data_IF_802426510989
#
_entry.id   IF_802426510989
#
_cell.length_a   1.000
_cell.length_b   1.000
_cell.length_c   1.000
_cell.angle_alpha   90.00
_cell.angle_beta   90.00
_cell.angle_gamma   90.00
#
_symmetry.space_group_name_H-M   'P 1'
#
loop_
_entity.id
_entity.type
_entity.pdbx_description
1 polymer ?
#
# COMPACT_ATOMS: atom_id res chain seq x y z
N UNK A 1 23.36 -0.61 54.52
CA UNK A 1 22.23 -0.04 55.64
C UNK A 1 20.95 0.15 54.30
N UNK A 2 20.09 -0.83 54.45
CA UNK A 2 19.17 -0.64 52.74
C UNK A 2 18.07 0.21 53.60
N UNK A 3 17.22 1.43 52.54
CA UNK A 3 15.94 1.81 52.91
C UNK A 3 15.23 2.41 51.19
N UNK A 4 14.22 0.84 51.70
CA UNK A 4 12.95 0.67 50.12
C UNK A 4 12.42 2.49 50.48
N UNK A 5 12.43 2.80 49.35
CA UNK A 5 11.33 3.95 49.38
C UNK A 5 9.85 3.33 48.41
N UNK A 6 8.80 3.57 49.45
CA UNK A 6 7.51 3.00 48.81
C UNK A 6 6.77 3.98 47.96
N UNK A 7 6.23 3.29 46.69
CA UNK A 7 5.81 4.00 45.77
C UNK A 7 4.16 3.99 46.22
N UNK A 8 3.49 5.35 46.24
CA UNK A 8 2.01 4.98 46.60
C UNK A 8 1.30 5.42 45.38
N UNK A 9 0.50 4.81 44.59
CA UNK A 9 -0.34 4.48 44.07
C UNK A 9 -1.40 6.11 44.45
N UNK A 10 -1.82 6.89 44.06
CA UNK A 10 -3.04 7.18 44.01
C UNK A 10 -3.64 6.96 42.92
N UNK A 11 -5.40 6.08 43.65
CA UNK A 11 -6.08 5.57 42.87
C UNK A 11 -7.27 7.08 42.80
N UNK A 12 -8.00 7.61 41.40
CA UNK A 12 -8.98 7.94 41.34
C UNK A 12 -9.69 7.38 40.89
N UNK A 13 -11.26 8.12 41.45
CA UNK A 13 -12.36 7.24 41.26
C UNK A 13 -12.88 6.97 40.17
N UNK A 14 -13.49 5.99 39.39
CA UNK A 14 -14.05 5.08 38.66
C UNK A 14 -15.31 6.43 38.13
N UNK A 15 -15.15 6.15 36.39
CA UNK A 15 -16.31 6.57 36.05
C UNK A 15 -16.50 5.35 34.84
N UNK A 16 -17.32 4.13 35.14
CA UNK A 16 -17.61 3.05 34.50
C UNK A 16 -19.03 3.89 33.29
N UNK A 17 -18.53 3.86 32.26
CA UNK A 17 -18.97 4.04 30.95
C UNK A 17 -18.75 3.02 30.22
N UNK A 18 -19.98 2.18 30.56
CA UNK A 18 -20.12 1.22 29.63
C UNK A 18 -20.36 1.25 28.02
N UNK A 19 -19.34 1.21 27.77
CA UNK A 19 -19.25 0.83 25.95
C UNK A 19 -19.51 -0.20 26.07
N UNK A 20 -21.18 -0.13 25.17
CA UNK A 20 -21.88 -1.85 24.52
C UNK A 20 -20.69 -1.59 22.73
N UNK A 21 -19.80 -2.07 22.87
CA UNK A 21 -19.17 -2.97 21.68
C UNK A 21 -20.34 -3.57 20.65
N UNK A 22 -21.26 -2.73 20.59
CA UNK A 22 -21.94 -3.77 19.37
C UNK A 22 -20.99 -4.44 18.58
N UNK A 23 -20.34 -5.61 18.54
CA UNK A 23 -19.63 -6.48 17.35
C UNK A 23 -20.65 -6.39 16.63
N UNK A 24 -21.31 -5.43 15.50
CA UNK A 24 -21.09 -6.34 14.42
C UNK A 24 -20.07 -6.77 13.13
N UNK A 25 -20.31 -8.37 13.66
CA UNK A 25 -19.54 -9.10 12.34
C UNK A 25 -20.01 -9.12 11.17
N UNK A 26 -19.55 -8.13 11.11
CA UNK A 26 -19.74 -7.79 9.15
C UNK A 26 -18.75 -8.50 8.89
N UNK A 27 -18.58 -9.93 8.32
CA UNK A 27 -17.77 -10.25 7.50
C UNK A 27 -17.57 -9.90 5.75
N UNK A 28 -16.91 -9.30 5.00
CA UNK A 28 -16.13 -9.13 4.58
C UNK A 28 -16.95 -9.76 3.07
N UNK A 29 -17.93 -9.10 2.50
CA UNK A 29 -18.48 -9.88 1.08
C UNK A 29 -17.49 -9.88 0.04
N UNK A 30 -17.60 -11.00 -0.57
CA UNK A 30 -16.82 -11.40 -2.14
C UNK A 30 -17.09 -10.86 -2.87
N UNK A 31 -16.38 -9.85 -3.69
CA UNK A 31 -16.14 -9.39 -4.98
C UNK A 31 -17.41 -10.05 -5.86
N UNK A 32 -18.52 -9.23 -6.35
CA UNK A 32 -19.40 -10.14 -6.82
C UNK A 32 -18.56 -9.86 -8.38
N UNK A 33 -19.51 -10.40 -9.40
CA UNK A 33 -18.98 -10.43 -10.82
C UNK A 33 -19.05 -9.28 -11.87
N UNK A 34 -19.64 -8.16 -10.73
CA UNK A 34 -20.11 -6.91 -11.15
C UNK A 34 -19.41 -5.34 -10.75
N UNK A 35 -18.75 -5.74 -9.70
CA UNK A 35 -17.57 -5.14 -9.22
C UNK A 35 -16.85 -4.20 -10.67
N UNK A 36 -17.55 -2.72 -10.93
CA UNK A 36 -16.36 -2.01 -11.76
C UNK A 36 -15.96 -0.71 -10.85
N UNK A 37 -14.64 -0.52 -11.88
CA UNK A 37 -13.88 0.51 -10.77
C UNK A 37 -13.88 2.27 -11.83
N UNK A 38 -15.88 2.34 -11.91
CA UNK A 38 -16.15 3.50 -12.60
C UNK A 38 -15.72 4.35 -11.82
N UNK A 39 -16.88 5.85 -12.81
CA UNK A 39 -16.86 7.26 -12.12
C UNK A 39 -17.46 6.68 -10.62
N UNK A 40 -18.51 6.49 -10.41
CA UNK A 40 -19.58 5.91 -9.08
C UNK A 40 -18.54 5.96 -7.99
N UNK A 41 -17.85 4.85 -8.22
CA UNK A 41 -16.72 4.25 -7.38
C UNK A 41 -15.83 5.71 -6.87
N UNK A 42 -14.80 6.12 -8.31
CA UNK A 42 -13.75 7.06 -7.75
C UNK A 42 -14.54 8.67 -7.42
N UNK A 43 -15.71 8.60 -7.43
CA UNK A 43 -16.60 9.46 -6.71
C UNK A 43 -16.60 9.43 -5.35
N UNK A 44 -17.34 8.29 -4.85
CA UNK A 44 -17.29 7.90 -3.01
C UNK A 44 -15.76 7.31 -2.30
N UNK A 45 -15.28 7.27 -3.06
CA UNK A 45 -13.89 6.50 -2.37
C UNK A 45 -12.53 7.42 -2.47
N UNK A 46 -13.27 8.44 -3.59
CA UNK A 46 -11.46 9.60 -3.54
C UNK A 46 -11.86 10.63 -4.01
N UNK A 47 -13.05 11.51 -4.16
CA UNK A 47 -13.29 12.64 -4.49
C UNK A 47 -14.19 13.01 -3.26
N UNK A 48 -15.64 12.34 -2.80
CA UNK A 48 -16.28 12.49 -1.38
C UNK A 48 -15.29 13.41 -0.40
N UNK A 49 -15.34 14.24 0.32
CA UNK A 49 -14.55 14.46 1.74
C UNK A 49 -14.76 13.87 2.29
N UNK A 50 -16.22 13.33 2.78
CA UNK A 50 -16.72 12.17 4.06
C UNK A 50 -16.62 11.26 3.81
N UNK A 51 -16.52 10.61 2.49
CA UNK A 51 -16.50 9.23 2.73
C UNK A 51 -14.59 8.50 2.27
N UNK A 52 -13.67 9.91 1.75
CA UNK A 52 -12.77 9.52 0.86
C UNK A 52 -11.35 8.53 1.50
N UNK A 53 -11.00 7.48 1.50
CA UNK A 53 -9.66 6.89 2.11
C UNK A 53 -8.53 7.35 2.28
N UNK A 54 -8.12 8.23 1.14
CA UNK A 54 -7.37 9.21 1.47
C UNK A 54 -7.34 10.42 0.20
N UNK A 55 -6.01 11.30 0.36
CA UNK A 55 -5.87 12.32 -0.36
C UNK A 55 -4.42 12.49 -0.86
N UNK A 56 -4.63 13.66 -1.68
CA UNK A 56 -3.52 13.93 -2.12
C UNK A 56 -2.18 14.51 -0.96
N UNK A 57 -2.19 14.95 0.09
CA UNK A 57 -1.66 15.08 1.21
C UNK A 57 -1.01 14.24 1.96
N UNK A 58 -2.06 12.85 2.17
CA UNK A 58 -1.44 11.12 2.76
C UNK A 58 -0.60 10.91 1.82
N UNK A 59 -0.77 10.83 0.36
CA UNK A 59 0.38 10.25 -0.78
C UNK A 59 1.83 10.95 -0.88
N UNK A 60 1.50 12.45 -0.68
CA UNK A 60 2.70 13.38 -0.16
C UNK A 60 3.54 12.85 0.61
N UNK A 61 3.35 12.89 2.02
CA UNK A 61 3.41 12.44 3.14
C UNK A 61 4.46 10.97 2.92
N UNK A 62 3.56 9.74 2.22
CA UNK A 62 4.49 8.54 1.96
C UNK A 62 5.29 8.20 0.76
N UNK A 63 5.09 9.44 -0.63
CA UNK A 63 6.20 9.82 -1.26
C UNK A 63 7.17 10.46 -0.73
N UNK A 64 7.44 11.62 0.45
CA UNK A 64 8.47 11.79 0.77
C UNK A 64 9.39 10.99 1.55
N UNK A 65 8.71 10.06 2.82
CA UNK A 65 8.95 9.04 3.06
C UNK A 65 10.06 8.20 2.29
N UNK A 66 9.33 7.85 1.52
CA UNK A 66 9.51 6.59 0.13
C UNK A 66 10.75 6.66 -0.60
N UNK A 67 11.29 8.51 -0.98
CA UNK A 67 11.95 8.88 -1.53
C UNK A 67 13.46 8.78 -1.03
N UNK A 68 13.01 9.47 0.87
CA UNK A 68 14.04 9.53 1.30
C UNK A 68 14.77 8.32 1.94
N UNK A 69 13.85 6.99 1.92
CA UNK A 69 14.58 5.96 2.05
C UNK A 69 15.38 5.29 1.07
N UNK A 70 14.70 5.72 -0.08
CA UNK A 70 15.25 4.79 -1.29
C UNK A 70 16.99 5.80 -1.53
N UNK A 71 17.23 7.08 -1.62
CA UNK A 71 18.05 8.15 -1.40
C UNK A 71 19.30 7.47 0.08
N UNK A 72 18.85 6.87 1.25
CA UNK A 72 19.50 6.38 1.93
C UNK A 72 20.03 5.41 1.71
N UNK A 73 19.32 4.21 1.14
CA UNK A 73 20.07 3.30 1.08
C UNK A 73 20.82 2.92 -0.87
N UNK A 74 20.76 4.02 -1.45
CA UNK A 74 21.44 4.47 -2.88
C UNK A 74 20.92 3.66 -3.46
N UNK A 75 19.04 3.97 -4.19
CA UNK A 75 18.37 3.08 -5.02
C UNK A 75 18.01 4.83 -6.20
N UNK A 76 18.88 4.69 -7.04
CA UNK A 76 18.56 5.33 -8.36
C UNK A 76 17.39 5.55 -8.57
N UNK A 77 16.16 6.45 -8.70
CA UNK A 77 15.21 6.62 -9.35
C UNK A 77 14.75 7.56 -10.53
N UNK A 78 15.52 6.51 -11.33
CA UNK A 78 15.15 7.13 -13.48
C UNK A 78 13.67 6.98 -14.16
N UNK A 79 13.49 5.70 -13.61
CA UNK A 79 11.68 5.54 -13.82
C UNK A 79 11.06 5.01 -13.08
N UNK A 80 9.75 5.27 -13.00
CA UNK A 80 8.65 4.38 -11.63
C UNK A 80 7.84 4.01 -12.84
N UNK A 81 6.77 3.09 -12.47
CA UNK A 81 5.83 2.39 -12.82
C UNK A 81 4.58 2.56 -11.72
N UNK A 82 3.77 2.72 -11.73
CA UNK A 82 2.65 2.86 -10.64
C UNK A 82 1.71 1.78 -11.19
N UNK A 83 1.31 1.04 -10.79
CA UNK A 83 0.13 0.10 -10.72
C UNK A 83 -1.13 0.28 -9.82
N UNK A 84 -2.18 0.45 -10.74
CA UNK A 84 -3.41 0.68 -10.09
C UNK A 84 -3.35 2.68 -9.50
N UNK A 85 -2.63 2.76 -10.52
CA UNK A 85 -2.50 4.53 -10.25
C UNK A 85 -3.46 5.81 -10.19
N UNK A 86 -4.94 4.99 -10.20
CA UNK A 86 -6.32 5.69 -9.92
C UNK A 86 -6.49 7.14 -10.19
N UNK A 87 -6.42 7.94 -9.85
CA UNK A 87 -6.16 9.25 -9.45
C UNK A 87 -5.08 9.79 -10.25
N UNK A 88 -4.02 9.15 -9.99
CA UNK A 88 -2.85 9.96 -10.07
C UNK A 88 -1.98 10.46 -9.02
N UNK A 89 -2.21 10.04 -7.96
CA UNK A 89 -1.46 11.28 -6.58
C UNK A 89 0.03 10.81 -6.90
N UNK A 90 0.05 9.63 -6.64
CA UNK A 90 1.79 9.32 -6.82
C UNK A 90 2.37 10.42 -8.12
N UNK A 91 1.88 10.96 -9.42
CA UNK A 91 2.35 11.36 -10.24
C UNK A 91 3.09 12.76 -10.14
N UNK A 92 2.65 13.97 -9.27
CA UNK A 92 2.91 14.97 -9.11
C UNK A 92 3.79 14.96 -7.79
N UNK A 93 3.75 14.00 -6.64
CA UNK A 93 4.99 13.84 -5.71
C UNK A 93 5.89 13.19 -6.42
N UNK A 94 5.86 12.17 -7.43
CA UNK A 94 7.19 11.82 -7.72
C UNK A 94 7.96 12.57 -8.44
N UNK A 95 6.97 13.44 -9.64
CA UNK A 95 7.87 14.41 -10.32
C UNK A 95 8.99 15.89 -9.26
N UNK A 96 8.37 15.70 -8.17
CA UNK A 96 8.40 16.99 -7.35
C UNK A 96 9.91 16.38 -6.71
N UNK A 97 9.46 15.15 -6.42
CA UNK A 97 10.82 14.22 -5.67
C UNK A 97 11.96 13.78 -6.35
N UNK A 98 11.15 13.12 -7.70
CA UNK A 98 12.68 12.61 -9.00
C UNK A 98 12.13 13.53 -9.79
N UNK A 99 12.78 14.22 -10.38
CA UNK A 99 11.98 15.70 -11.61
C UNK A 99 12.71 15.09 -13.13
N UNK A 100 13.51 14.13 -12.62
CA UNK A 100 14.18 13.58 -13.87
C UNK A 100 13.34 12.27 -14.14
N UNK A 101 12.78 11.63 -13.09
CA UNK A 101 12.12 10.56 -13.49
C UNK A 101 11.14 10.24 -14.31
N UNK A 102 10.94 9.23 -15.36
CA UNK A 102 9.85 9.35 -16.22
C UNK A 102 8.91 8.23 -15.58
N UNK A 103 7.89 8.66 -15.15
CA UNK A 103 6.61 7.75 -14.44
C UNK A 103 5.42 7.03 -15.29
N UNK A 104 4.97 6.44 -15.63
CA UNK A 104 4.10 5.40 -16.41
C UNK A 104 3.00 5.01 -15.29
N UNK A 105 1.90 5.50 -15.41
CA UNK A 105 0.76 5.26 -14.59
C UNK A 105 -0.24 4.00 -15.47
N UNK A 106 -0.22 2.63 -14.80
CA UNK A 106 -0.97 1.87 -15.30
C UNK A 106 -2.09 1.57 -14.77
N UNK A 107 -3.72 1.31 -15.21
CA UNK A 107 -4.86 1.76 -14.75
C UNK A 107 -5.69 0.56 -15.80
N UNK A 108 -6.61 -0.32 -15.03
CA UNK A 108 -7.55 -0.79 -15.42
C UNK A 108 -9.09 -0.49 -15.73
N UNK A 109 -8.95 1.23 -14.75
CA UNK A 109 -10.76 1.88 -15.17
C UNK A 109 -10.23 2.41 -16.37
N UNK A 110 -11.02 2.13 -17.43
CA UNK A 110 -11.37 2.68 -18.68
C UNK A 110 -11.95 4.19 -18.44
N UNK A 111 -12.76 4.40 -17.51
CA UNK A 111 -12.95 6.37 -17.07
C UNK A 111 -11.75 6.91 -17.25
N UNK A 112 -10.71 6.51 -16.13
CA UNK A 112 -9.81 7.01 -15.56
C UNK A 112 -8.48 7.03 -16.74
N UNK A 113 -8.09 5.98 -17.46
CA UNK A 113 -7.23 5.68 -18.34
C UNK A 113 -7.49 6.78 -19.78
N UNK A 114 -8.83 6.99 -20.02
CA UNK A 114 -9.72 8.00 -20.99
C UNK A 114 -9.06 9.51 -20.66
N UNK A 115 -9.70 9.61 -18.80
CA UNK A 115 -9.58 10.51 -18.41
C UNK A 115 -8.08 11.44 -17.96
N UNK A 116 -6.77 10.79 -17.70
CA UNK A 116 -5.94 11.34 -17.24
C UNK A 116 -4.82 10.83 -18.21
N UNK A 117 -5.39 9.90 -19.44
CA UNK A 117 -4.14 9.14 -20.38
C UNK A 117 -3.04 8.19 -19.86
N UNK A 118 -3.61 7.44 -18.51
CA UNK A 118 -2.76 6.48 -18.56
C UNK A 118 -2.95 4.97 -18.83
N UNK A 119 -1.83 4.03 -18.95
CA UNK A 119 -1.45 2.82 -19.91
C UNK A 119 -3.24 1.77 -19.34
N UNK A 120 -3.33 1.55 -19.79
CA UNK A 120 -4.77 0.75 -19.35
C UNK A 120 -4.06 -0.84 -19.57
N UNK A 121 -3.93 -1.63 -18.52
CA UNK A 121 -3.71 -2.40 -18.06
C UNK A 121 -3.95 -3.06 -16.73
N UNK A 122 -3.16 -4.81 -16.68
CA UNK A 122 -3.60 -4.96 -14.84
C UNK A 122 -2.36 -4.86 -14.30
N UNK A 123 -2.18 -5.30 -13.19
CA UNK A 123 -1.18 -5.49 -12.12
C UNK A 123 -0.58 -7.11 -12.18
N UNK A 124 -1.97 -7.76 -12.89
CA UNK A 124 -1.46 -9.20 -13.05
C UNK A 124 -0.83 -9.65 -14.23
N UNK A 125 -0.79 -8.68 -15.69
CA UNK A 125 -0.07 -9.51 -16.65
C UNK A 125 0.24 -7.84 -17.31
N UNK A 126 0.22 -6.54 -17.16
CA UNK A 126 1.01 -5.47 -18.22
C UNK A 126 2.19 -5.46 -17.84
N UNK A 127 3.06 -5.17 -19.04
CA UNK A 127 4.20 -5.62 -18.66
C UNK A 127 4.96 -4.19 -19.51
N UNK A 128 6.06 -3.93 -19.21
CA UNK A 128 6.93 -2.72 -19.66
C UNK A 128 7.75 -3.67 -20.23
N UNK A 129 8.18 -2.71 -21.39
CA UNK A 129 9.09 -3.04 -22.56
C UNK A 129 10.62 -3.24 -21.82
N UNK A 130 10.92 -2.33 -20.36
CA UNK A 130 12.17 -2.32 -20.19
C UNK A 130 11.82 -2.21 -18.26
N UNK A 131 11.98 -3.04 -17.11
CA UNK A 131 12.19 -2.97 -15.77
C UNK A 131 11.94 -1.33 -15.52
N UNK A 132 11.29 -0.80 -14.02
CA UNK A 132 11.94 0.07 -13.74
C UNK A 132 12.16 0.28 -12.76
N UNK A 133 12.87 1.47 -12.40
CA UNK A 133 13.93 1.68 -10.55
C UNK A 133 12.64 1.67 -9.69
N UNK A 134 11.67 1.84 -9.57
CA UNK A 134 10.63 1.87 -8.33
C UNK A 134 9.41 1.77 -9.21
N UNK A 135 8.84 0.41 -8.79
CA UNK A 135 7.76 -0.24 -9.04
C UNK A 135 6.70 0.32 -7.64
N UNK A 136 5.38 1.07 -7.40
CA UNK A 136 4.38 0.92 -7.01
C UNK A 136 2.94 0.26 -7.60
N UNK A 137 3.05 -0.29 -5.98
CA UNK A 137 1.87 -0.88 -5.80
C UNK A 137 0.47 -0.79 -4.41
N UNK A 138 0.02 0.40 -4.48
CA UNK A 138 -0.42 1.23 -3.25
C UNK A 138 -2.00 0.78 -3.46
N UNK A 139 -2.68 -0.09 -2.47
CA UNK A 139 -4.11 -0.20 -2.06
C UNK A 139 -4.63 -1.03 -3.29
N UNK A 140 -3.78 -1.85 -4.05
CA UNK A 140 -4.38 -2.83 -5.62
C UNK A 140 -4.43 -4.43 -4.80
N UNK A 141 -3.24 -4.93 -4.60
CA UNK A 141 -3.75 -6.51 -4.00
C UNK A 141 -5.11 -6.70 -3.95
N UNK A 142 -5.52 -5.90 -2.54
CA UNK A 142 -6.73 -6.47 -1.74
C UNK A 142 -7.95 -6.78 -2.92
N UNK A 143 -7.88 -6.13 -4.02
CA UNK A 143 -8.95 -6.22 -5.24
C UNK A 143 -9.17 -7.84 -6.03
N UNK A 144 -7.60 -8.34 -5.69
CA UNK A 144 -7.70 -9.70 -6.41
C UNK A 144 -7.44 -10.72 -5.69
N UNK A 145 -8.08 -11.87 -6.23
CA UNK A 145 -8.26 -12.90 -5.61
C UNK A 145 -6.51 -13.54 -5.30
N UNK A 146 -6.88 -14.25 -4.11
CA UNK A 146 -5.28 -15.56 -4.04
C UNK A 146 -4.69 -15.45 -5.48
N UNK A 147 -5.20 -16.03 -6.09
CA UNK A 147 -4.35 -17.01 -7.10
C UNK A 147 -4.29 -15.37 -8.16
N UNK A 148 -4.83 -14.44 -8.60
CA UNK A 148 -4.61 -13.17 -9.12
C UNK A 148 -3.64 -12.64 -8.65
N UNK A 149 -3.78 -12.56 -6.94
CA UNK A 149 -2.47 -11.66 -6.07
C UNK A 149 -1.07 -12.21 -6.59
N UNK A 150 -1.09 -13.76 -6.38
CA UNK A 150 0.37 -14.19 -6.42
C UNK A 150 0.40 -14.23 -8.08
N UNK A 151 -0.06 -14.22 -8.89
CA UNK A 151 0.41 -13.88 -10.30
C UNK A 151 0.58 -12.17 -10.08
N UNK A 152 0.10 -10.78 -9.79
CA UNK A 152 0.45 -10.01 -9.89
C UNK A 152 1.89 -9.43 -8.93
N UNK A 153 2.43 -10.13 -7.83
CA UNK A 153 3.47 -10.32 -7.30
C UNK A 153 4.20 -11.12 -8.12
N UNK A 154 4.48 -11.90 -8.96
CA UNK A 154 5.34 -12.45 -9.74
C UNK A 154 5.20 -11.35 -10.93
N UNK A 155 4.48 -10.65 -11.24
CA UNK A 155 4.40 -9.72 -12.44
C UNK A 155 4.45 -8.23 -12.04
N UNK A 156 4.51 -7.67 -10.86
CA UNK A 156 5.55 -6.62 -10.24
C UNK A 156 7.20 -6.81 -10.07
N UNK A 157 7.65 -8.20 -9.85
CA UNK A 157 8.45 -8.28 -9.58
C UNK A 157 9.43 -8.30 -10.92
N UNK A 158 8.22 -8.84 -12.36
CA UNK A 158 9.01 -8.94 -13.77
C UNK A 158 9.19 -7.96 -13.98
N UNK A 159 8.60 -6.38 -13.58
CA UNK A 159 8.16 -4.78 -14.04
C UNK A 159 9.59 -3.69 -12.83
N UNK A 160 10.21 -4.83 -12.07
CA UNK A 160 11.05 -4.23 -11.22
C UNK A 160 12.08 -4.77 -11.11
N UNK A 161 13.53 -3.60 -11.44
CA UNK A 161 14.74 -4.08 -11.39
C UNK A 161 15.48 -3.15 -10.04
N UNK A 162 14.70 -2.14 -9.65
CA UNK A 162 15.08 -1.67 -8.17
C UNK A 162 14.10 -1.78 -6.71
N UNK A 163 13.80 -0.82 -6.49
CA UNK A 163 13.01 -1.12 -5.21
C UNK A 163 11.03 -1.21 -6.05
N UNK A 164 10.50 -2.20 -5.12
CA UNK A 164 9.33 -2.10 -4.75
C UNK A 164 8.45 -1.33 -3.64
N UNK A 165 7.88 -0.26 -3.60
CA UNK A 165 6.38 0.21 -2.68
C UNK A 165 5.66 -0.44 -3.03
N UNK A 166 5.22 -1.42 -1.72
CA UNK A 166 3.94 -2.46 -1.95
C UNK A 166 3.21 -1.98 -0.40
N UNK A 167 1.93 -1.50 -0.40
CA UNK A 167 0.96 -1.56 0.33
C UNK A 167 -0.39 -2.55 -0.13
N UNK A 168 -0.75 -3.28 0.69
CA UNK A 168 -2.31 -3.95 0.48
C UNK A 168 -3.04 -4.24 2.09
N UNK A 169 -4.31 -3.55 1.91
CA UNK A 169 -5.15 -3.77 3.14
C UNK A 169 -5.10 -5.49 3.52
N UNK A 170 -4.21 -5.98 4.48
CA UNK A 170 -4.37 -7.29 5.36
C UNK A 170 -5.61 -7.46 6.11
N UNK A 171 -5.65 -8.47 6.48
CA UNK A 171 -6.49 -8.76 7.53
C UNK A 171 -6.40 -8.17 9.28
N UNK A 172 -5.03 -8.22 9.53
CA UNK A 172 -4.88 -7.49 10.24
C UNK A 172 -5.19 -6.31 10.56
N UNK A 173 -5.01 -5.47 9.47
CA UNK A 173 -5.08 -3.76 8.91
C UNK A 173 -6.66 -3.78 9.18
N UNK A 174 -7.39 -4.63 8.47
CA UNK A 174 -8.50 -4.34 8.56
C UNK A 174 -9.09 -4.63 10.02
N UNK A 175 -8.48 -5.49 11.21
CA UNK A 175 -9.00 -5.81 12.03
C UNK A 175 -8.80 -4.51 13.20
N UNK A 176 -7.59 -4.20 13.46
CA UNK A 176 -7.00 -3.31 14.00
C UNK A 176 -6.90 -1.74 13.59
N UNK A 177 -6.77 -1.40 12.24
CA UNK A 177 -6.06 -0.24 11.99
C UNK A 177 -6.70 0.48 10.99
N UNK A 178 -8.26 0.19 11.03
CA UNK A 178 -8.85 0.28 9.32
C UNK A 178 -9.85 1.36 10.05
N UNK A 179 -10.20 2.35 9.31
CA UNK A 179 -11.36 2.84 9.84
C UNK A 179 -12.87 2.00 8.49
N UNK A 180 -13.59 1.31 9.17
CA UNK A 180 -14.31 0.87 8.20
C UNK A 180 -15.81 1.01 7.86
N UNK A 181 -15.95 2.34 7.99
CA UNK A 181 -17.23 3.02 7.80
C UNK A 181 -16.52 3.86 6.00
N UNK A 182 -15.38 4.26 6.07
CA UNK A 182 -14.51 4.62 5.22
C UNK A 182 -14.01 4.03 3.86
N UNK A 183 -13.51 2.85 5.18
CA UNK A 183 -12.82 1.86 3.69
C UNK A 183 -13.78 0.71 2.58
N UNK A 184 -13.49 0.82 1.56
CA UNK A 184 -14.16 -0.28 0.61
C UNK A 184 -13.75 -1.71 1.24
N UNK A 185 -15.30 -1.98 1.97
CA UNK A 185 -15.37 -3.44 2.22
C UNK A 185 -15.23 -4.57 1.26
N UNK A 186 -15.43 -4.53 0.24
CA UNK A 186 -15.34 -5.41 -1.17
C UNK A 186 -13.93 -5.81 -1.48
N UNK A 187 -13.15 -6.06 -0.41
CA UNK A 187 -12.14 -6.77 -0.62
C UNK A 187 -11.91 -8.14 -0.66
N UNK A 188 -10.66 -9.21 -1.31
CA UNK A 188 -10.42 -9.89 -0.45
C UNK A 188 -8.68 -10.20 0.68
N UNK A 189 -9.22 -10.13 1.75
CA UNK A 189 -8.69 -10.10 2.89
C UNK A 189 -7.73 -11.25 3.03
N UNK A 190 -6.40 -10.88 3.03
CA UNK A 190 -5.45 -12.01 3.46
C UNK A 190 -4.66 -12.00 4.37
N UNK A 191 -4.03 -12.67 5.33
CA UNK A 191 -2.77 -12.33 6.78
C UNK A 191 -1.61 -11.75 5.90
N UNK A 192 -0.94 -10.96 6.84
CA UNK A 192 0.15 -10.38 6.26
C UNK A 192 1.28 -11.62 6.11
N UNK A 193 1.29 -12.41 7.13
CA UNK A 193 2.19 -13.35 6.45
C UNK A 193 1.73 -14.75 5.37
N UNK A 194 0.77 -13.96 4.56
CA UNK A 194 0.80 -14.75 2.78
C UNK A 194 1.20 -13.49 2.39
N UNK A 195 1.39 -12.32 2.32
CA UNK A 195 2.07 -11.51 1.56
C UNK A 195 3.78 -11.55 1.48
N UNK A 196 3.98 -11.84 2.69
CA UNK A 196 5.59 -11.66 3.34
C UNK A 196 5.94 -13.11 2.34
N UNK A 197 4.88 -14.42 2.53
CA UNK A 197 5.59 -15.64 2.29
C UNK A 197 5.76 -15.67 0.41
N UNK A 198 4.89 -14.50 -0.72
CA UNK A 198 4.69 -14.62 -2.09
C UNK A 198 6.00 -13.23 -2.10
N UNK A 199 5.96 -12.51 -1.64
CA UNK A 199 7.43 -11.43 -1.80
C UNK A 199 8.84 -11.94 -1.21
N UNK A 200 8.86 -12.95 -0.65
CA UNK A 200 10.12 -13.63 -0.13
C UNK A 200 10.64 -14.20 -0.80
N UNK A 201 10.51 -14.84 -1.84
CA UNK A 201 11.46 -15.48 -3.15
C UNK A 201 11.90 -14.07 -4.05
N UNK A 202 11.07 -13.17 -4.33
CA UNK A 202 10.90 -12.21 -5.19
C UNK A 202 12.31 -11.01 -4.76
N UNK A 203 11.53 -10.53 -3.19
CA UNK A 203 12.05 -9.43 -3.31
C UNK A 203 12.70 -10.06 -1.47
N UNK A 204 13.73 -8.42 -1.31
CA UNK A 204 14.11 -8.22 0.21
C UNK A 204 13.22 -6.84 0.99
N UNK A 205 12.87 -7.78 1.97
CA UNK A 205 12.28 -6.42 2.83
C UNK A 205 12.79 -5.47 3.65
N UNK A 206 12.96 -4.44 3.15
CA UNK A 206 13.61 -3.18 3.83
C UNK A 206 12.73 -2.39 4.95
N UNK A 207 11.68 -2.34 5.26
CA UNK A 207 10.41 -1.78 6.33
C UNK A 207 9.52 -0.96 5.42
N UNK A 208 8.75 -0.53 5.81
CA UNK A 208 8.29 0.85 5.65
C UNK A 208 7.20 0.24 4.47
N UNK A 209 7.01 -1.00 3.88
CA UNK A 209 5.97 -1.11 2.07
C UNK A 209 8.09 -1.10 1.38
N UNK A 210 8.45 -0.84 1.16
CA UNK A 210 9.93 -1.02 0.72
C UNK A 210 10.21 -2.51 0.39
N UNK A 211 10.58 -2.87 -0.27
CA UNK A 211 11.52 -3.77 -0.78
C UNK A 211 12.17 -3.96 -2.06
N UNK A 212 13.24 -4.31 -2.01
CA UNK A 212 14.47 -4.31 -2.84
C UNK A 212 14.34 -5.59 -3.60
N UNK A 213 15.17 -5.71 -4.91
CA UNK A 213 15.65 -6.47 -5.38
C UNK A 213 16.30 -7.54 -5.18
N UNK A 214 16.37 -9.19 -5.41
CA UNK A 214 18.15 -9.71 -4.20
C UNK A 214 19.08 -9.32 -4.22
N UNK A 215 19.34 -8.36 -5.88
CA UNK A 215 20.36 -8.28 -6.29
C UNK A 215 20.71 -6.88 -5.95
N UNK A 216 20.60 -5.82 -5.30
CA UNK A 216 20.63 -5.11 -4.65
C UNK A 216 21.65 -4.63 -3.91
N UNK A 217 22.72 -3.60 -4.21
CA UNK A 217 23.69 -3.61 -3.75
C UNK A 217 23.72 -2.60 -2.21
N UNK A 218 22.17 -2.45 -2.15
CA UNK A 218 22.42 -2.10 -0.46
C UNK A 218 22.08 -2.48 0.90
N UNK A 219 22.91 -2.33 1.93
CA UNK A 219 23.11 -2.77 3.26
C UNK A 219 21.77 -2.35 3.77
N UNK A 220 21.55 -3.61 4.37
CA UNK A 220 20.60 -3.83 5.33
C UNK A 220 20.71 -4.17 6.60
N UNK A 221 20.88 -2.93 7.63
CA UNK A 221 21.19 -3.96 8.77
C UNK A 221 19.92 -4.71 9.56
N UNK A 222 20.23 -5.71 10.76
CA UNK A 222 19.42 -6.35 10.89
C UNK A 222 17.90 -5.87 11.53
N UNK A 223 18.29 -4.01 12.35
CA UNK A 223 17.00 -4.05 12.72
C UNK A 223 16.48 -3.34 11.70
N UNK A 224 16.68 -3.41 10.35
CA UNK A 224 15.90 -2.60 9.38
C UNK A 224 14.82 -3.55 9.06
N UNK A 225 15.17 -4.86 8.80
CA UNK A 225 14.38 -5.98 8.15
C UNK A 225 13.72 -6.55 9.40
N UNK A 226 12.19 -6.38 8.72
CA UNK A 226 11.39 -6.33 9.10
C UNK A 226 11.42 -8.71 8.86
N UNK A 227 11.75 -9.81 9.88
CA UNK A 227 11.97 -10.97 9.77
C UNK A 227 10.17 -11.71 9.78
#
# INVERSE_FOLDING_TARGET
>A
MMQRRRSMRRMLPGSTAHFDLCHSSSTPRQMSSRFSFDRAYYERHYRDPRTRVGGLGSVQRLGDFVAAYLRYLGQPVRTVIDFGCGLGHWSPVLQQLFPRARYTGVEVSEYLCARYGWERGSVIDWTAARPADLVICHGVLQYLDSRQAHRAIGNLARNCRGALFLEALTKEDWEQNCDRERTDGNVYLRPVAWYRRQLRPLFTPAGGGVFLRPDSPAVLYELETCR
#
